data_IF_064902391264
#
_entry.id   IF_064902391264
#
_cell.length_a   1.000
_cell.length_b   1.000
_cell.length_c   1.000
_cell.angle_alpha   90.00
_cell.angle_beta   90.00
_cell.angle_gamma   90.00
#
_symmetry.space_group_name_H-M   'P 1'
#
loop_
_entity.id
_entity.type
_entity.pdbx_description
1 polymer ?
#
# COMPACT_ATOMS: atom_id res chain seq x y z
N UNK A 1 -3.42 -19.50 -23.90
CA UNK A 1 -4.48 -18.51 -24.06
C UNK A 1 -4.26 -17.66 -23.46
N UNK A 2 -4.49 -16.11 -24.16
CA UNK A 2 -4.38 -15.26 -23.73
C UNK A 2 -5.48 -15.12 -22.53
N UNK A 3 -5.08 -14.92 -21.22
CA UNK A 3 -6.07 -14.40 -20.12
C UNK A 3 -6.39 -12.98 -19.98
N UNK A 4 -7.45 -12.76 -20.02
CA UNK A 4 -8.31 -11.22 -20.11
C UNK A 4 -8.98 -11.20 -18.56
N UNK A 5 -8.28 -9.83 -18.02
CA UNK A 5 -8.44 -9.18 -16.83
C UNK A 5 -8.58 -8.20 -16.68
N UNK A 6 -8.98 -7.67 -15.35
CA UNK A 6 -9.61 -6.18 -15.24
C UNK A 6 -8.33 -6.13 -14.98
N UNK A 7 -8.48 -4.18 -14.87
CA UNK A 7 -7.18 -3.21 -14.14
C UNK A 7 -7.29 -3.68 -12.86
N UNK A 8 -8.18 -3.93 -11.86
CA UNK A 8 -8.45 -4.19 -10.57
C UNK A 8 -7.81 -5.81 -10.23
N UNK A 9 -8.28 -6.61 -11.26
CA UNK A 9 -7.60 -8.04 -11.09
C UNK A 9 -6.11 -8.39 -11.06
N UNK A 10 -5.89 -7.56 -12.36
CA UNK A 10 -4.12 -7.70 -12.11
C UNK A 10 -3.38 -6.99 -11.54
N UNK A 11 -3.89 -5.84 -11.10
CA UNK A 11 -3.16 -4.90 -9.33
C UNK A 11 -3.35 -6.14 -8.72
N UNK A 12 -4.59 -6.52 -8.23
CA UNK A 12 -4.32 -7.27 -7.06
C UNK A 12 -3.41 -8.47 -7.40
N UNK A 13 -3.53 -9.16 -8.83
CA UNK A 13 -2.79 -10.46 -8.74
C UNK A 13 -0.99 -9.97 -8.58
N UNK A 14 -0.44 -9.03 -9.09
CA UNK A 14 0.33 -8.29 -8.90
C UNK A 14 1.13 -8.18 -7.77
N UNK A 15 0.41 -7.70 -6.85
CA UNK A 15 0.76 -7.66 -5.36
C UNK A 15 0.77 -8.76 -4.40
N UNK A 16 -0.10 -9.80 -4.85
CA UNK A 16 -0.42 -11.09 -4.42
C UNK A 16 1.10 -11.52 -4.77
N UNK A 17 1.51 -11.90 -6.39
CA UNK A 17 2.46 -12.59 -6.52
C UNK A 17 3.68 -11.60 -5.74
N UNK A 18 4.13 -11.05 -6.11
CA UNK A 18 4.84 -9.42 -5.19
C UNK A 18 5.42 -10.02 -3.73
N UNK A 19 3.94 -10.11 -2.92
CA UNK A 19 3.80 -10.35 -1.32
C UNK A 19 4.75 -11.15 -1.25
N UNK A 20 3.62 -12.64 -2.23
CA UNK A 20 4.58 -13.88 -1.96
C UNK A 20 6.14 -14.18 -2.33
N UNK A 21 6.63 -13.57 -3.30
CA UNK A 21 7.78 -13.65 -3.49
C UNK A 21 8.98 -13.02 -2.48
N UNK A 22 8.47 -12.40 -1.93
CA UNK A 22 9.72 -10.81 -1.12
C UNK A 22 8.83 -10.67 0.26
N UNK A 23 9.14 -11.12 1.23
CA UNK A 23 8.93 -10.97 2.69
C UNK A 23 8.90 -9.35 2.77
N UNK A 24 9.43 -8.64 2.21
CA UNK A 24 9.74 -7.00 2.51
C UNK A 24 8.70 -6.15 2.21
N UNK A 25 7.98 -6.79 1.01
CA UNK A 25 6.63 -5.93 0.56
C UNK A 25 5.53 -5.81 1.40
N UNK A 26 5.48 -5.14 1.79
CA UNK A 26 3.99 -4.66 2.70
C UNK A 26 3.14 -3.82 2.00
N UNK A 27 1.65 -3.74 2.01
CA UNK A 27 0.59 -2.89 1.86
C UNK A 27 -0.34 -2.16 2.92
N UNK A 28 0.25 -0.91 2.55
CA UNK A 28 -1.28 0.34 3.71
C UNK A 28 -1.86 0.94 2.51
N UNK A 29 -2.82 1.03 3.32
CA UNK A 29 -3.78 1.85 3.06
C UNK A 29 -5.11 2.35 3.50
N UNK A 30 -6.40 2.61 3.23
CA UNK A 30 -7.47 2.84 4.08
C UNK A 30 -8.82 1.43 3.75
N UNK A 31 -8.80 0.87 4.92
CA UNK A 31 -9.67 0.03 4.73
C UNK A 31 -9.07 -1.57 3.42
N UNK A 32 -7.93 -1.25 3.27
CA UNK A 32 -7.25 -2.07 2.23
C UNK A 32 -7.20 -3.76 3.63
N UNK A 33 -7.36 -3.79 4.48
CA UNK A 33 -7.59 -5.10 5.39
C UNK A 33 -8.51 -5.93 5.71
N UNK A 34 -9.63 -4.82 5.32
CA UNK A 34 -11.41 -4.44 5.51
C UNK A 34 -11.93 -3.91 6.83
N UNK A 35 -10.99 -2.77 7.41
CA UNK A 35 -11.55 -2.02 7.71
C UNK A 35 -10.87 -2.24 9.58
N UNK A 36 -10.24 -1.02 9.80
CA UNK A 36 -9.96 -1.67 11.31
C UNK A 36 -11.06 -1.04 12.18
N UNK A 37 -11.07 -2.56 13.23
CA UNK A 37 -11.51 -2.93 14.68
C UNK A 37 -13.44 -2.86 14.01
N UNK A 38 -13.66 -3.28 12.59
CA UNK A 38 -14.91 -3.96 12.16
C UNK A 38 -15.02 -5.81 13.22
N UNK A 39 -15.87 -6.09 13.60
CA UNK A 39 -16.38 -7.44 14.08
C UNK A 39 -16.61 -8.10 13.07
N UNK A 40 -16.30 -9.07 13.06
CA UNK A 40 -16.41 -9.79 11.25
C UNK A 40 -15.36 -10.30 10.34
N UNK A 41 -15.34 -10.70 9.36
CA UNK A 41 -14.96 -11.03 8.37
C UNK A 41 -13.86 -9.84 8.16
N UNK A 42 -12.26 -9.73 8.17
CA UNK A 42 -11.33 -9.12 7.97
C UNK A 42 -11.08 -9.36 6.24
N UNK A 43 -10.86 -8.45 5.88
CA UNK A 43 -10.48 -8.29 4.54
C UNK A 43 -11.80 -8.62 3.75
N UNK A 44 -13.20 -7.68 3.88
CA UNK A 44 -14.44 -7.57 3.15
C UNK A 44 -14.36 -7.03 2.22
N UNK A 45 -13.70 -5.82 2.49
CA UNK A 45 -13.58 -4.69 1.75
C UNK A 45 -12.50 -5.12 0.33
N UNK A 46 -11.48 -4.73 1.00
CA UNK A 46 -10.21 -4.85 -0.31
C UNK A 46 -9.78 -3.64 -0.75
N UNK A 47 -9.86 -2.84 0.58
CA UNK A 47 -10.07 -1.38 -0.16
C UNK A 47 -11.53 -0.62 -0.47
N UNK A 48 -11.44 0.71 -0.65
CA UNK A 48 -12.85 1.22 -1.39
C UNK A 48 -13.09 0.68 -2.58
N UNK A 49 -12.09 0.13 -3.50
CA UNK A 49 -12.37 -0.08 -4.94
C UNK A 49 -12.18 -1.98 -4.55
N UNK A 50 -11.72 -2.36 -3.87
CA UNK A 50 -11.89 -3.73 -3.66
C UNK A 50 -10.67 -4.27 -4.49
N UNK A 51 -9.48 -3.17 -4.89
CA UNK A 51 -8.47 -3.85 -5.48
C UNK A 51 -7.40 -4.52 -4.27
N UNK A 52 -7.73 -4.46 -3.20
CA UNK A 52 -6.61 -5.46 -2.58
C UNK A 52 -7.27 -6.99 -1.78
N UNK A 53 -8.50 -6.84 -1.70
CA UNK A 53 -9.61 -8.08 -1.71
C UNK A 53 -8.84 -9.33 -2.12
N UNK A 54 -8.55 -9.86 -0.31
CA UNK A 54 -8.28 -11.28 -0.20
C UNK A 54 -6.79 -11.50 0.28
N UNK A 55 -6.26 -9.83 0.29
CA UNK A 55 -4.71 -10.31 0.29
C UNK A 55 -4.16 -10.58 1.97
N UNK A 56 -5.34 -9.99 2.51
CA UNK A 56 -4.99 -10.17 4.36
C UNK A 56 -5.05 -11.40 4.45
N UNK A 57 -6.17 -12.18 4.16
CA UNK A 57 -6.25 -13.42 4.72
C UNK A 57 -5.44 -14.22 4.10
N UNK A 58 -4.39 -14.01 3.59
CA UNK A 58 -3.34 -14.96 3.02
C UNK A 58 -1.99 -14.17 3.04
N UNK A 59 -1.60 -12.50 3.29
CA UNK A 59 -0.31 -12.07 3.60
C UNK A 59 -0.30 -11.44 4.92
N UNK A 60 -1.40 -11.69 6.16
CA UNK A 60 -1.98 -11.19 7.39
C UNK A 60 -1.19 -9.98 8.01
N UNK A 61 -0.56 -9.56 8.69
CA UNK A 61 0.12 -8.12 9.19
C UNK A 61 0.56 -7.22 8.80
N UNK A 62 1.36 -8.18 6.86
CA UNK A 62 1.31 -7.13 6.06
C UNK A 62 0.46 -6.07 4.90
N UNK A 63 -0.65 -6.94 5.43
CA UNK A 63 -1.53 -5.69 4.40
C UNK A 63 -2.06 -4.97 5.91
N UNK A 64 -1.99 -3.32 5.85
CA UNK A 64 -1.95 -2.89 7.28
C UNK A 64 -3.13 -1.93 6.97
N UNK A 65 -4.40 -1.57 7.55
CA UNK A 65 -5.49 -0.67 7.43
C UNK A 65 -4.80 0.71 8.17
N UNK A 66 -4.63 2.19 7.63
CA UNK A 66 -4.42 3.31 8.17
C UNK A 66 -5.80 3.78 8.28
N UNK A 67 -5.84 4.82 9.77
CA UNK A 67 -6.46 5.73 9.76
C UNK A 67 -6.38 6.57 8.44
N UNK A 68 -7.84 7.62 8.60
CA UNK A 68 -7.71 8.64 7.17
C UNK A 68 -6.41 9.78 7.42
N UNK A 69 -5.43 9.57 6.85
CA UNK A 69 -4.25 10.42 6.91
C UNK A 69 -3.51 10.28 6.17
N UNK A 70 -3.63 10.62 4.83
CA UNK A 70 -2.84 10.27 3.42
C UNK A 70 -1.43 10.82 3.68
N UNK A 71 -1.42 12.02 4.33
CA UNK A 71 0.17 12.46 4.57
C UNK A 71 1.16 11.78 5.35
N UNK A 72 0.18 11.01 6.51
CA UNK A 72 1.05 10.25 7.80
C UNK A 72 1.36 9.05 7.22
N UNK A 73 0.38 7.88 6.21
CA UNK A 73 0.74 7.04 6.15
C UNK A 73 1.70 6.86 4.77
N UNK A 74 1.48 8.01 3.99
CA UNK A 74 2.45 7.63 2.88
C UNK A 74 3.85 8.07 3.30
N UNK A 75 3.72 9.26 4.26
CA UNK A 75 5.30 9.41 4.74
C UNK A 75 5.91 8.69 5.89
N UNK A 76 4.80 7.35 6.47
CA UNK A 76 5.50 6.26 7.06
C UNK A 76 5.72 4.95 6.16
N UNK A 77 5.31 5.38 4.58
CA UNK A 77 6.29 3.97 4.23
C UNK A 77 6.73 4.58 3.49
N UNK A 78 7.66 5.77 3.18
CA UNK A 78 8.59 6.43 2.87
C UNK A 78 9.69 6.11 3.68
N UNK A 79 9.58 6.19 5.55
CA UNK A 79 10.30 5.85 5.99
C UNK A 79 10.93 4.35 6.26
N UNK A 80 9.27 3.56 6.20
CA UNK A 80 10.08 2.37 6.17
C UNK A 80 10.86 1.60 5.10
N UNK A 81 10.36 1.89 3.69
CA UNK A 81 11.12 2.19 2.50
C UNK A 81 12.56 2.33 2.46
N UNK A 82 12.65 3.73 3.43
CA UNK A 82 14.45 3.78 3.87
C UNK A 82 15.15 3.03 4.93
N UNK A 83 14.38 2.50 6.04
CA UNK A 83 14.50 1.14 6.55
C UNK A 83 14.46 -0.36 5.87
N UNK A 84 14.54 -0.50 4.60
CA UNK A 84 14.65 -1.21 3.83
C UNK A 84 13.53 -2.00 3.21
N UNK A 85 12.66 -2.05 3.82
CA UNK A 85 11.06 -2.55 3.62
C UNK A 85 10.61 -1.86 1.72
N UNK A 86 9.88 -3.00 1.14
CA UNK A 86 9.26 -2.50 0.27
C UNK A 86 7.50 -2.17 0.41
N UNK A 87 7.25 -0.70 0.78
CA UNK A 87 5.87 -0.34 1.06
C UNK A 87 5.51 -0.60 -0.50
N UNK A 88 3.73 -0.41 -0.77
CA UNK A 88 3.02 -0.31 -1.11
C UNK A 88 2.13 0.36 -0.87
N UNK A 89 1.76 1.42 -1.16
CA UNK A 89 0.87 2.65 -0.49
C UNK A 89 -0.78 2.79 -1.66
N UNK A 90 -2.01 2.31 -0.99
CA UNK A 90 -2.98 2.51 -1.96
C UNK A 90 -3.44 4.08 -1.48
N UNK A 91 -3.47 4.67 -2.07
CA UNK A 91 -4.55 5.92 -2.63
C UNK A 91 -5.49 6.08 -3.38
N UNK A 92 -6.86 5.54 -2.80
CA UNK A 92 -8.01 5.20 -3.68
C UNK A 92 -8.47 6.45 -4.89
N UNK A 93 -8.20 7.56 -4.67
CA UNK A 93 -8.68 8.35 -5.25
C UNK A 93 -7.61 9.31 -5.90
N UNK A 94 -6.69 9.60 -6.94
CA UNK A 94 -5.54 10.31 -7.57
C UNK A 94 -5.99 11.89 -6.87
N UNK A 95 -7.30 12.37 -6.48
CA UNK A 95 -7.49 13.59 -6.17
C UNK A 95 -6.86 13.78 -4.47
N UNK A 96 -6.45 12.88 -3.57
CA UNK A 96 -5.82 13.07 -2.25
C UNK A 96 -4.28 12.70 -2.80
N UNK A 97 -4.18 12.49 -3.71
CA UNK A 97 -2.29 13.26 -4.10
C UNK A 97 -2.20 14.45 -3.76
N UNK A 98 -2.61 15.14 -3.76
CA UNK A 98 -2.75 16.46 -3.23
C UNK A 98 -2.62 17.08 -1.45
N UNK A 99 -3.11 15.89 -0.79
CA UNK A 99 -2.98 15.78 0.83
C UNK A 99 -1.56 15.51 0.91
N UNK A 100 -1.10 14.84 0.08
CA UNK A 100 0.47 14.05 0.59
C UNK A 100 1.35 14.20 0.06
N UNK A 101 1.25 15.15 -1.05
CA UNK A 101 1.69 15.39 -2.11
C UNK A 101 3.49 15.95 -1.52
N UNK A 102 3.45 16.65 -0.78
CA UNK A 102 4.65 16.85 0.39
C UNK A 102 5.51 15.89 -0.10
N UNK A 103 4.71 14.57 1.04
CA UNK A 103 5.76 13.67 1.17
C UNK A 103 5.99 13.01 -0.18
N UNK A 104 5.55 13.36 -1.04
CA UNK A 104 6.29 12.18 -2.62
C UNK A 104 7.07 13.35 -2.88
N UNK A 105 6.87 14.89 -2.97
CA UNK A 105 7.81 15.44 -4.15
C UNK A 105 8.92 16.02 -2.97
N UNK A 106 8.77 15.86 -1.67
CA UNK A 106 9.83 16.32 -0.80
C UNK A 106 10.57 15.49 -0.26
N UNK A 107 10.13 14.31 0.55
CA UNK A 107 10.91 13.07 0.79
C UNK A 107 10.79 12.13 0.17
N UNK A 108 9.85 11.37 -0.80
CA UNK A 108 10.89 10.38 -1.02
C UNK A 108 11.50 10.37 -2.69
N UNK A 109 11.49 11.92 -3.04
CA UNK A 109 12.03 12.20 -4.29
C UNK A 109 13.37 12.65 -4.10
N UNK A 110 13.60 13.36 -3.04
CA UNK A 110 14.83 14.11 -2.57
C UNK A 110 15.50 13.24 -1.33
N UNK A 111 15.16 12.11 -1.02
CA UNK A 111 15.56 11.13 0.38
C UNK A 111 17.08 11.18 -0.06
N UNK A 112 17.14 10.15 -1.18
CA UNK A 112 18.67 9.39 -1.03
C UNK A 112 19.68 10.51 -1.75
N UNK A 113 19.08 11.50 -2.48
CA UNK A 113 19.69 12.58 -2.80
C UNK A 113 20.70 13.25 -1.52
N UNK A 114 19.70 13.47 -0.52
CA UNK A 114 19.44 14.70 0.87
C UNK A 114 20.56 13.65 1.44
N UNK A 115 20.33 12.32 1.66
CA UNK A 115 21.27 11.71 2.75
C UNK A 115 22.03 10.76 1.95
N UNK A 116 22.81 11.78 0.88
CA UNK A 116 24.20 11.00 0.33
C UNK A 116 24.51 10.08 -0.57
N UNK A 117 22.82 9.64 -0.87
CA UNK A 117 23.01 7.85 -1.54
C UNK A 117 23.21 6.85 -0.84
N UNK A 118 23.26 6.91 0.50
CA UNK A 118 22.90 6.24 1.67
C UNK A 118 21.58 5.55 1.93
N UNK A 119 20.44 6.09 1.51
CA UNK A 119 19.12 5.11 1.69
C UNK A 119 18.73 4.15 0.41
#
# INVERSE_FOLDING_TARGET
>A
MARTLSFQQAINEALDQEMTRDESVILMGEDVAGGQGAEGEMDAWGGVLGVTKGLYAKHGDRVMDTPISESAFVGAAIGAAASGLRPVVELMFNDFLGVCFDQIFNQAAKFRYMFGGKA
#
